data_IF_244134847248
#
_entry.id   IF_244134847248
#
_cell.length_a   1.000
_cell.length_b   1.000
_cell.length_c   1.000
_cell.angle_alpha   90.00
_cell.angle_beta   90.00
_cell.angle_gamma   90.00
#
_symmetry.space_group_name_H-M   'P 1'
#
loop_
_entity.id
_entity.type
_entity.pdbx_description
1 polymer ?
#
# COMPACT_ATOMS: atom_id res chain seq x y z
N UNK A 1 -1.64 -14.81 45.23
CA UNK A 1 -2.64 -15.47 43.62
C UNK A 1 -2.75 -14.41 42.80
N UNK A 2 -1.66 -13.72 41.91
CA UNK A 2 -2.21 -13.29 40.72
C UNK A 2 -3.17 -13.80 39.54
N UNK A 3 -3.96 -12.93 39.65
CA UNK A 3 -5.03 -13.29 38.23
C UNK A 3 -4.24 -13.03 37.27
N UNK A 4 -4.14 -13.88 36.28
CA UNK A 4 -3.73 -13.71 34.89
C UNK A 4 -5.18 -13.63 34.40
N UNK A 5 -4.69 -11.87 34.19
CA UNK A 5 -6.10 -11.28 33.02
C UNK A 5 -5.53 -12.02 31.47
N UNK A 6 -6.79 -12.99 31.23
CA UNK A 6 -7.28 -13.81 29.81
C UNK A 6 -6.47 -12.66 28.98
N UNK A 7 -5.54 -12.96 27.94
CA UNK A 7 -4.69 -12.73 26.66
C UNK A 7 -6.30 -12.40 26.06
N UNK A 8 -6.51 -11.15 25.67
CA UNK A 8 -7.39 -9.95 24.47
C UNK A 8 -6.84 -11.03 23.44
N UNK A 9 -8.24 -12.14 23.09
CA UNK A 9 -8.01 -12.38 21.52
C UNK A 9 -7.47 -11.13 20.36
N UNK A 10 -6.33 -11.27 19.89
CA UNK A 10 -6.32 -10.07 18.59
C UNK A 10 -7.13 -9.59 17.98
N UNK A 11 -7.88 -8.31 17.44
CA UNK A 11 -9.00 -8.03 16.84
C UNK A 11 -8.91 -8.30 15.57
N UNK A 12 -10.29 -8.95 15.43
CA UNK A 12 -10.08 -9.69 13.71
C UNK A 12 -10.36 -8.42 12.74
N UNK A 13 -9.34 -8.38 12.63
CA UNK A 13 -8.62 -7.43 11.15
C UNK A 13 -9.39 -7.95 9.65
N UNK A 14 -9.83 -6.89 9.33
CA UNK A 14 -10.25 -7.09 7.45
C UNK A 14 -9.04 -6.20 6.90
N UNK A 15 -8.43 -6.72 6.24
CA UNK A 15 -7.62 -5.82 5.56
C UNK A 15 -7.61 -6.39 3.99
N UNK A 16 -7.97 -4.65 3.15
CA UNK A 16 -8.91 -4.57 1.76
C UNK A 16 -6.91 -4.06 0.93
N UNK A 17 -6.39 -4.43 -0.13
CA UNK A 17 -5.56 -4.26 -0.92
C UNK A 17 -5.96 -3.48 -2.33
N UNK A 18 -6.92 -2.28 -2.38
CA UNK A 18 -6.99 -2.58 -3.72
C UNK A 18 -6.46 -2.25 -4.58
N UNK A 19 -6.15 -3.12 -5.62
CA UNK A 19 -5.64 -2.59 -7.01
C UNK A 19 -6.61 -2.23 -8.53
N UNK A 20 -6.12 -2.12 -9.31
CA UNK A 20 -6.61 -1.67 -10.72
C UNK A 20 -7.19 -3.16 -11.61
N UNK A 21 -6.77 -4.61 -11.12
CA UNK A 21 -7.55 -5.27 -11.40
C UNK A 21 -8.17 -6.14 -10.57
N UNK A 22 -7.54 -6.41 -9.82
CA UNK A 22 -8.36 -7.26 -8.33
C UNK A 22 -7.95 -6.13 -6.67
N UNK A 23 -8.96 -6.68 -6.15
CA UNK A 23 -9.55 -6.50 -4.80
C UNK A 23 -9.03 -7.29 -3.97
N UNK A 24 -8.05 -7.21 -2.73
CA UNK A 24 -7.57 -8.40 -2.44
C UNK A 24 -7.88 -8.25 -0.72
N UNK A 25 -8.35 -9.45 -0.39
CA UNK A 25 -8.52 -9.29 1.02
C UNK A 25 -8.21 -10.71 1.88
N UNK A 26 -7.66 -10.08 3.47
CA UNK A 26 -7.00 -11.08 4.30
C UNK A 26 -8.05 -10.10 5.39
N UNK A 27 -8.65 -11.96 6.22
CA UNK A 27 -8.99 -11.28 7.51
C UNK A 27 -7.98 -12.15 8.67
N UNK A 28 -8.00 -11.64 9.54
CA UNK A 28 -6.86 -12.48 10.47
C UNK A 28 -7.22 -14.04 10.89
N UNK A 29 -6.34 -14.68 10.80
CA UNK A 29 -6.26 -16.06 10.64
C UNK A 29 -6.76 -17.38 9.28
N UNK A 30 -7.06 -16.25 8.20
CA UNK A 30 -6.53 -16.84 7.15
C UNK A 30 -5.50 -16.90 6.38
N UNK A 31 -5.01 -18.18 6.03
CA UNK A 31 -4.10 -18.56 5.06
C UNK A 31 -3.87 -17.85 4.15
N UNK A 32 -4.81 -17.38 2.65
CA UNK A 32 -4.56 -17.06 1.44
C UNK A 32 -5.53 -15.92 1.63
N UNK A 33 -5.33 -14.74 0.88
CA UNK A 33 -6.26 -13.94 0.94
C UNK A 33 -7.16 -14.57 -0.41
N UNK A 34 -8.28 -13.64 -0.41
CA UNK A 34 -9.27 -13.56 -1.61
C UNK A 34 -9.03 -12.82 -2.16
N UNK A 35 -9.36 -12.74 -4.12
CA UNK A 35 -9.41 -12.21 -4.68
C UNK A 35 -11.06 -11.56 -5.38
N UNK A 36 -11.12 -10.39 -5.49
CA UNK A 36 -12.55 -9.64 -6.32
C UNK A 36 -11.94 -9.23 -7.13
N UNK A 37 -12.51 -9.37 -8.50
CA UNK A 37 -12.55 -8.29 -9.92
C UNK A 37 -12.80 -6.79 -9.04
N UNK A 38 -12.00 -5.98 -10.10
CA UNK A 38 -11.71 -4.82 -9.43
C UNK A 38 -11.70 -3.88 -11.34
N UNK A 39 -11.39 -3.01 -11.80
CA UNK A 39 -11.34 -2.21 -12.72
C UNK A 39 -12.13 -1.17 -12.78
N UNK A 40 -12.17 -0.17 -14.33
CA UNK A 40 -12.96 1.00 -14.19
C UNK A 40 -14.42 0.83 -13.90
N UNK A 41 -14.99 -0.17 -14.04
CA UNK A 41 -16.35 0.06 -13.15
C UNK A 41 -16.72 -0.47 -11.77
N UNK A 42 -15.56 -0.42 -11.14
CA UNK A 42 -15.71 -0.90 -9.81
C UNK A 42 -15.71 0.39 -8.69
N UNK A 43 -17.42 0.42 -8.35
CA UNK A 43 -17.64 1.87 -7.53
C UNK A 43 -17.11 1.10 -6.14
N UNK A 44 -17.22 2.10 -5.23
CA UNK A 44 -16.80 2.34 -3.61
C UNK A 44 -17.94 0.70 -2.93
N UNK A 45 -19.27 1.49 -3.36
CA UNK A 45 -20.39 0.76 -2.89
C UNK A 45 -20.64 -0.46 -3.60
N UNK A 46 -19.91 -0.99 -5.11
CA UNK A 46 -20.41 -2.17 -5.38
C UNK A 46 -19.02 -3.42 -4.56
N UNK A 47 -17.43 -2.97 -4.49
CA UNK A 47 -16.53 -3.19 -3.80
C UNK A 47 -17.50 -3.87 -2.06
N UNK A 48 -17.52 -2.55 -1.66
CA UNK A 48 -18.16 -3.30 -0.29
C UNK A 48 -19.53 -4.72 -0.47
N UNK A 49 -20.19 -4.52 -1.47
CA UNK A 49 -21.54 -5.40 -1.82
C UNK A 49 -20.29 -6.85 -2.09
N UNK A 50 -19.82 -7.17 -2.92
CA UNK A 50 -18.29 -7.48 -3.47
C UNK A 50 -17.79 -7.97 -2.38
N UNK A 51 -17.48 -7.57 -0.92
CA UNK A 51 -16.61 -7.81 0.04
C UNK A 51 -17.40 -8.66 1.15
N UNK A 52 -18.71 -8.47 1.26
CA UNK A 52 -19.28 -8.85 2.06
C UNK A 52 -19.48 -10.15 1.97
N UNK A 53 -20.48 -10.18 0.49
CA UNK A 53 -20.75 -11.41 0.04
C UNK A 53 -19.63 -12.80 0.03
N UNK A 54 -18.44 -12.16 -0.10
CA UNK A 54 -16.89 -13.30 -0.14
C UNK A 54 -16.61 -13.41 1.56
N UNK A 55 -17.29 -13.12 2.28
CA UNK A 55 -16.88 -12.75 3.84
C UNK A 55 -18.05 -13.14 4.70
N UNK A 56 -19.46 -13.78 3.93
CA UNK A 56 -20.86 -14.06 4.66
C UNK A 56 -20.00 -15.04 6.32
N UNK A 57 -19.01 -15.58 6.18
CA UNK A 57 -19.19 -16.55 7.41
C UNK A 57 -17.82 -16.19 7.93
N UNK A 58 -17.07 -15.31 7.74
CA UNK A 58 -16.03 -14.68 8.56
C UNK A 58 -16.05 -13.39 8.87
N UNK A 59 -16.47 -13.14 9.85
CA UNK A 59 -16.43 -12.13 10.84
C UNK A 59 -15.60 -11.31 11.29
N UNK A 60 -15.17 -10.32 11.04
CA UNK A 60 -14.35 -9.20 11.49
C UNK A 60 -14.89 -7.52 12.37
N UNK A 61 -14.17 -7.17 12.64
CA UNK A 61 -14.43 -5.99 13.85
C UNK A 61 -13.91 -4.60 13.53
N UNK A 62 -13.22 -4.72 12.58
CA UNK A 62 -12.31 -3.67 11.96
C UNK A 62 -11.70 -3.75 10.84
N UNK A 63 -11.64 -3.03 9.94
CA UNK A 63 -11.44 -3.07 8.34
C UNK A 63 -10.22 -2.38 8.04
N UNK A 64 -9.03 -2.38 7.70
CA UNK A 64 -8.02 -1.40 6.61
C UNK A 64 -8.42 -1.88 5.74
N UNK A 65 -7.82 -0.20 4.48
CA UNK A 65 -8.39 -0.33 3.03
C UNK A 65 -6.74 0.62 2.58
N UNK A 66 -6.20 -0.48 1.77
CA UNK A 66 -4.92 0.09 1.32
C UNK A 66 -5.77 0.76 -0.19
N UNK A 67 -5.57 2.36 -0.15
CA UNK A 67 -6.47 2.85 -1.19
C UNK A 67 -5.41 3.19 -2.31
N UNK A 68 -5.70 3.16 -3.78
CA UNK A 68 -5.00 3.13 -5.00
C UNK A 68 -4.45 4.57 -5.40
N UNK A 69 -4.32 5.37 -4.25
CA UNK A 69 -4.33 7.52 -4.70
C UNK A 69 -3.92 7.84 -3.30
N UNK A 70 -3.86 9.28 -3.24
CA UNK A 70 -3.95 9.84 -2.28
C UNK A 70 -4.75 10.16 -1.13
N UNK A 71 -4.59 9.72 -0.05
CA UNK A 71 -5.12 9.99 1.33
C UNK A 71 -4.58 10.95 2.25
N UNK A 72 -5.47 11.87 2.26
CA UNK A 72 -4.84 12.49 4.02
C UNK A 72 -6.07 12.38 4.95
N UNK A 73 -5.61 12.13 6.08
CA UNK A 73 -6.44 12.40 7.54
C UNK A 73 -7.69 11.18 7.53
N UNK A 74 -7.12 9.82 6.99
CA UNK A 74 -7.57 8.94 6.35
C UNK A 74 -8.81 8.83 5.67
N UNK A 75 -9.02 10.03 4.83
CA UNK A 75 -10.12 10.00 3.46
C UNK A 75 -9.51 10.15 2.24
N UNK A 76 -9.58 9.62 1.41
CA UNK A 76 -9.11 9.53 -0.01
C UNK A 76 -9.60 11.11 -0.71
N UNK A 77 -8.61 11.80 -1.21
CA UNK A 77 -8.78 12.92 -1.92
C UNK A 77 -8.73 13.25 -3.72
N UNK A 78 -8.55 12.16 -3.97
CA UNK A 78 -8.19 11.71 -5.44
C UNK A 78 -9.20 10.75 -5.75
N UNK A 79 -10.21 10.47 -6.89
CA UNK A 79 -10.18 9.25 -7.20
C UNK A 79 -9.42 8.44 -7.84
N UNK A 80 -9.34 6.94 -7.87
CA UNK A 80 -8.47 5.99 -7.94
C UNK A 80 -8.17 6.27 -10.05
N UNK A 81 -7.67 6.18 -10.35
CA UNK A 81 -7.13 6.39 -12.03
C UNK A 81 -7.71 5.13 -12.61
N UNK A 82 -8.02 3.71 -12.05
CA UNK A 82 -8.03 2.60 -12.99
C UNK A 82 -9.03 2.02 -12.36
N UNK A 83 -9.99 2.83 -12.02
CA UNK A 83 -11.19 2.20 -10.84
C UNK A 83 -12.77 3.10 -11.45
N UNK A 84 -13.61 2.81 -10.93
CA UNK A 84 -15.09 3.90 -11.19
C UNK A 84 -14.94 4.79 -10.09
N UNK A 85 -15.91 5.75 -10.58
CA UNK A 85 -15.74 6.99 -9.51
C UNK A 85 -16.64 6.90 -8.30
N UNK A 86 -16.62 7.79 -7.24
CA UNK A 86 -17.00 8.02 -5.99
C UNK A 86 -16.71 7.38 -5.17
N UNK A 87 -15.45 7.81 -4.97
CA UNK A 87 -14.32 6.91 -3.71
C UNK A 87 -14.21 8.28 -2.94
N UNK A 88 -14.10 9.60 -3.62
CA UNK A 88 -14.18 10.68 -2.80
C UNK A 88 -15.46 10.81 -1.94
N UNK A 89 -15.13 10.99 -0.52
CA UNK A 89 -16.38 11.43 0.07
C UNK A 89 -17.08 10.43 0.22
N UNK A 90 -16.69 8.91 -0.13
CA UNK A 90 -17.65 8.10 0.54
C UNK A 90 -17.45 7.09 1.96
N UNK A 91 -18.61 7.28 2.48
CA UNK A 91 -18.00 7.01 4.13
C UNK A 91 -18.19 4.84 4.24
N UNK A 92 -16.89 4.49 4.12
CA UNK A 92 -16.92 3.83 4.56
C UNK A 92 -17.24 2.92 5.63
N UNK A 93 -16.77 3.59 6.87
CA UNK A 93 -17.18 3.11 8.17
C UNK A 93 -18.62 2.96 8.22
N UNK A 94 -19.74 3.71 7.64
CA UNK A 94 -21.17 3.67 7.62
C UNK A 94 -21.23 2.35 6.32
N UNK A 95 -20.58 1.93 5.41
CA UNK A 95 -20.94 0.93 4.26
C UNK A 95 -20.46 -0.01 5.08
N UNK A 96 -19.51 -0.01 5.76
CA UNK A 96 -18.93 -1.96 6.72
C UNK A 96 -19.83 -1.72 7.96
N UNK A 97 -20.40 -1.18 8.76
CA UNK A 97 -20.94 -0.55 9.92
C UNK A 97 -19.21 -1.06 10.91
N UNK A 98 -18.60 -0.76 10.92
CA UNK A 98 -16.99 -1.11 11.37
C UNK A 98 -16.34 -0.15 11.47
N UNK A 99 -15.35 0.71 12.51
CA UNK A 99 -13.64 1.48 12.33
C UNK A 99 -13.23 1.09 11.11
N UNK A 100 -13.01 1.81 10.37
CA UNK A 100 -12.14 1.82 8.94
C UNK A 100 -10.79 2.94 9.36
N UNK A 101 -10.01 2.49 9.25
CA UNK A 101 -8.63 2.90 8.59
C UNK A 101 -8.38 2.70 7.30
N UNK A 102 -7.85 4.39 6.33
CA UNK A 102 -7.83 3.82 5.14
C UNK A 102 -5.94 4.73 5.04
N UNK A 103 -5.02 4.31 3.99
CA UNK A 103 -4.21 4.77 3.85
C UNK A 103 -3.42 4.60 2.73
N UNK A 104 -2.68 5.03 1.70
CA UNK A 104 -2.55 4.78 0.51
C UNK A 104 -2.07 4.00 0.37
N UNK A 105 -1.96 2.26 -0.54
CA UNK A 105 -1.64 1.02 -0.80
C UNK A 105 0.09 1.07 -0.92
N UNK A 106 0.57 1.42 -1.46
CA UNK A 106 2.56 1.88 -1.33
C UNK A 106 2.69 2.31 0.18
N UNK A 107 1.81 3.15 1.13
CA UNK A 107 2.27 3.10 2.46
C UNK A 107 1.77 2.12 3.38
N UNK A 108 0.53 1.41 3.29
CA UNK A 108 0.49 0.46 3.49
C UNK A 108 1.37 -1.03 3.39
N UNK A 109 1.87 -0.97 1.99
CA UNK A 109 3.04 -1.75 1.55
C UNK A 109 4.58 -2.06 2.33
N UNK A 110 4.53 -0.29 2.51
CA UNK A 110 5.64 0.32 3.31
C UNK A 110 5.95 -0.46 4.63
N UNK A 111 4.82 0.25 5.36
CA UNK A 111 4.40 0.08 7.19
C UNK A 111 4.48 -1.89 7.14
N UNK A 112 4.42 -2.62 5.86
CA UNK A 112 4.56 -4.00 6.31
C UNK A 112 5.64 -4.79 6.21
N UNK A 113 6.64 -3.28 5.94
CA UNK A 113 7.90 -4.22 5.14
C UNK A 113 8.28 -3.58 6.31
N UNK A 114 8.16 -2.84 7.15
CA UNK A 114 9.10 -1.93 8.21
C UNK A 114 9.46 -2.58 9.49
N UNK A 115 10.83 -2.19 9.87
CA UNK A 115 11.46 -2.64 11.09
C UNK A 115 11.76 -1.74 11.97
N UNK A 116 13.11 -0.72 11.45
CA UNK A 116 12.91 0.59 11.68
C UNK A 116 14.07 2.05 11.12
N UNK A 117 14.07 2.36 11.62
CA UNK A 117 14.38 3.94 10.90
C UNK A 117 14.43 4.50 9.77
N UNK A 118 15.04 4.96 8.90
CA UNK A 118 14.48 5.70 7.47
C UNK A 118 14.08 5.10 6.82
N UNK A 119 12.97 4.30 6.80
CA UNK A 119 13.11 3.37 5.27
C UNK A 119 12.28 3.75 3.85
N UNK A 120 12.63 4.63 2.71
CA UNK A 120 11.90 4.63 1.48
C UNK A 120 11.10 3.68 0.82
N UNK A 121 9.90 3.32 0.81
CA UNK A 121 9.47 2.71 -0.31
C UNK A 121 9.09 3.05 -1.57
N UNK A 122 9.06 2.06 -2.90
CA UNK A 122 8.87 2.48 -4.40
C UNK A 122 8.11 1.39 -4.49
N UNK A 123 6.98 1.28 -5.13
CA UNK A 123 6.34 0.54 -5.34
C UNK A 123 6.05 0.53 -7.23
N UNK A 124 6.82 -0.44 -7.65
CA UNK A 124 6.70 -0.21 -9.61
C UNK A 124 5.61 -1.25 -9.95
N UNK A 125 4.21 -0.37 -10.25
CA UNK A 125 3.37 -1.24 -10.59
C UNK A 125 3.17 -0.21 -11.75
N UNK A 126 1.65 -0.14 -12.08
CA UNK A 126 1.15 0.32 -13.31
C UNK A 126 1.68 2.05 -13.42
N UNK A 127 1.96 2.45 -11.46
CA UNK A 127 2.22 3.94 -11.85
C UNK A 127 3.78 3.41 -10.76
N UNK A 128 3.80 4.31 -10.47
CA UNK A 128 5.09 4.65 -8.98
C UNK A 128 4.43 4.94 -8.12
N UNK A 129 4.37 4.06 -7.00
CA UNK A 129 3.73 4.16 -5.78
C UNK A 129 4.74 4.57 -4.77
N UNK A 130 4.50 5.50 -3.54
CA UNK A 130 6.33 5.72 -2.69
C UNK A 130 5.21 6.65 -1.44
N UNK A 131 6.18 5.67 -0.27
CA UNK A 131 6.20 6.34 1.37
C UNK A 131 6.90 6.24 1.74
N UNK A 132 7.63 7.31 2.77
CA UNK A 132 8.23 6.71 3.96
C UNK A 132 7.96 6.84 5.45
N UNK A 133 8.83 5.92 5.95
CA UNK A 133 8.90 6.05 6.99
C UNK A 133 9.82 6.65 8.16
N UNK A 134 10.09 7.21 8.58
CA UNK A 134 10.79 7.79 9.38
C UNK A 134 10.61 7.70 10.93
N UNK A 135 11.49 6.76 11.99
CA UNK A 135 11.50 6.04 12.87
C UNK A 135 9.90 5.76 13.53
N UNK A 136 9.22 5.42 12.76
CA UNK A 136 7.73 4.67 12.72
C UNK A 136 6.59 5.49 12.13
N UNK A 137 7.00 7.00 11.38
CA UNK A 137 6.26 8.12 11.61
C UNK A 137 6.21 7.51 9.57
N UNK A 138 4.83 7.16 9.39
CA UNK A 138 4.38 6.73 7.96
C UNK A 138 4.04 8.35 7.39
N UNK A 139 4.75 8.84 6.53
CA UNK A 139 4.49 9.99 5.42
C UNK A 139 3.89 9.50 4.09
N UNK A 140 3.16 9.34 3.82
CA UNK A 140 2.89 9.05 2.02
C UNK A 140 3.68 10.59 1.12
N UNK A 141 3.65 9.73 0.14
CA UNK A 141 4.63 10.47 -0.85
C UNK A 141 4.14 10.23 -2.27
N UNK A 142 3.53 11.48 -2.94
CA UNK A 142 3.76 11.38 -4.29
C UNK A 142 4.76 12.14 -5.31
N UNK A 143 6.49 10.86 -5.38
CA UNK A 143 7.29 10.91 -5.55
C UNK A 143 7.45 10.80 -7.40
N UNK A 144 6.15 10.10 -7.73
CA UNK A 144 5.66 9.90 -9.42
C UNK A 144 5.62 11.08 -10.11
N UNK A 145 4.84 12.18 -9.71
CA UNK A 145 4.87 14.00 -10.01
C UNK A 145 5.91 14.08 -10.58
N UNK A 146 6.94 14.05 -9.74
CA UNK A 146 8.43 14.69 -9.65
C UNK A 146 9.02 14.69 -11.30
N UNK A 147 9.20 16.23 -12.14
CA UNK A 147 10.49 16.13 -13.17
C UNK A 147 11.16 15.23 -13.48
N UNK A 148 11.37 14.40 -14.35
CA UNK A 148 12.50 13.74 -15.09
C UNK A 148 13.01 13.86 -15.83
N UNK A 149 12.88 13.93 -17.24
CA UNK A 149 13.48 13.65 -18.56
C UNK A 149 12.47 14.16 -19.65
N UNK A 150 12.91 15.03 -20.65
CA UNK A 150 12.16 15.37 -21.41
C UNK A 150 10.46 15.46 -21.47
N UNK A 151 10.30 16.85 -20.32
CA UNK A 151 9.21 16.98 -19.77
C UNK A 151 8.04 16.08 -19.21
N UNK A 152 9.01 14.84 -18.82
CA UNK A 152 8.18 13.31 -18.48
C UNK A 152 7.97 13.56 -17.00
N UNK A 153 7.30 12.39 -16.38
CA UNK A 153 7.84 12.25 -14.73
C UNK A 153 8.67 10.89 -14.38
N UNK A 154 9.00 10.64 -13.39
CA UNK A 154 9.60 9.96 -12.47
C UNK A 154 8.74 8.39 -12.92
N UNK A 155 7.31 8.57 -13.26
CA UNK A 155 6.65 7.26 -12.65
C UNK A 155 6.00 7.06 -14.54
N UNK A 156 6.36 7.99 -15.62
CA UNK A 156 6.79 7.64 -17.35
C UNK A 156 7.39 6.92 -17.44
N UNK A 157 8.68 7.11 -16.39
CA UNK A 157 9.99 6.49 -16.86
C UNK A 157 9.99 5.23 -16.18
N UNK A 158 9.85 4.89 -15.03
CA UNK A 158 9.84 3.23 -13.92
C UNK A 158 8.79 3.18 -13.77
N UNK A 159 7.05 3.34 -14.18
CA UNK A 159 6.09 2.89 -13.85
C UNK A 159 6.00 2.21 -15.19
N UNK A 160 4.73 1.45 -15.61
CA UNK A 160 4.38 0.41 -16.39
C UNK A 160 4.65 0.96 -17.98
N UNK A 161 4.37 2.01 -18.43
CA UNK A 161 4.11 3.04 -19.54
C UNK A 161 6.00 2.80 -19.77
N UNK A 162 6.62 3.28 -18.70
CA UNK A 162 7.92 3.11 -19.04
C UNK A 162 8.35 1.88 -19.31
N UNK A 163 8.19 1.20 -18.69
CA UNK A 163 8.71 -0.16 -18.99
C UNK A 163 8.16 -0.61 -20.61
N UNK A 164 6.61 -0.71 -21.01
CA UNK A 164 6.19 -0.49 -22.04
C UNK A 164 6.86 0.09 -23.42
N UNK A 165 7.09 1.05 -23.18
CA UNK A 165 8.17 1.93 -24.08
C UNK A 165 9.63 1.92 -24.21
N UNK A 166 10.39 1.69 -23.37
CA UNK A 166 11.57 1.73 -23.11
C UNK A 166 12.16 0.11 -23.22
N UNK A 167 11.16 -1.38 -23.31
CA UNK A 167 11.69 -2.39 -23.02
C UNK A 167 12.64 -2.13 -21.68
N UNK A 168 12.76 -3.56 -21.56
CA UNK A 168 13.32 -4.15 -19.85
C UNK A 168 14.86 -3.53 -19.24
N UNK A 169 15.40 -3.43 -20.26
CA UNK A 169 17.38 -3.29 -20.07
C UNK A 169 16.91 -1.96 -19.84
N UNK A 170 16.47 -0.89 -21.13
CA UNK A 170 16.45 0.40 -20.52
C UNK A 170 15.25 0.99 -18.86
N UNK A 171 14.36 0.40 -19.10
CA UNK A 171 13.77 0.48 -17.96
C UNK A 171 14.48 0.28 -16.63
N UNK A 172 15.05 -0.77 -16.64
CA UNK A 172 16.14 -1.19 -15.10
C UNK A 172 16.95 -0.15 -15.07
N UNK A 173 18.00 0.36 -16.10
CA UNK A 173 18.82 1.38 -15.85
C UNK A 173 18.12 2.84 -15.18
N UNK A 174 16.78 2.97 -15.98
CA UNK A 174 16.29 4.15 -15.38
C UNK A 174 15.61 4.07 -13.82
N UNK A 175 15.33 2.82 -13.64
CA UNK A 175 14.77 2.78 -11.85
C UNK A 175 16.47 2.47 -11.04
N UNK A 176 17.27 2.56 -11.78
CA UNK A 176 18.11 2.65 -11.39
C UNK A 176 18.98 3.80 -11.01
N UNK A 177 18.81 5.36 -11.81
CA UNK A 177 18.77 6.50 -11.71
C UNK A 177 18.03 6.85 -11.05
N UNK A 178 16.69 6.78 -10.96
CA UNK A 178 15.78 7.19 -10.15
C UNK A 178 16.10 6.73 -8.53
N UNK A 179 16.33 5.70 -8.80
CA UNK A 179 16.61 4.98 -7.16
C UNK A 179 17.89 6.09 -6.36
N UNK A 180 18.82 5.76 -7.63
CA UNK A 180 19.74 6.72 -7.10
C UNK A 180 19.75 8.11 -6.70
N UNK A 181 19.22 8.94 -7.61
CA UNK A 181 18.53 10.17 -7.00
C UNK A 181 17.43 10.46 -5.65
N UNK A 182 16.82 9.89 -5.82
CA UNK A 182 15.99 9.84 -4.50
C UNK A 182 16.62 9.51 -3.32
N UNK A 183 18.16 8.80 -3.10
CA UNK A 183 19.17 8.24 -2.27
C UNK A 183 19.44 9.34 -1.91
N UNK A 184 19.93 10.18 -2.71
CA UNK A 184 20.80 10.66 -2.52
C UNK A 184 19.67 12.18 -2.06
N UNK A 185 18.67 12.70 -2.74
CA UNK A 185 18.01 13.72 -2.01
C UNK A 185 17.64 13.39 -0.50
N UNK A 186 17.07 11.68 -0.45
CA UNK A 186 15.45 12.13 0.60
C UNK A 186 16.90 10.85 1.70
N UNK A 187 18.13 10.04 1.89
CA UNK A 187 18.83 9.83 2.69
C UNK A 187 18.32 8.85 3.51
N UNK A 188 17.18 7.94 2.69
CA UNK A 188 17.30 6.32 3.63
C UNK A 188 18.29 6.18 3.90
N UNK A 189 18.05 5.00 5.51
CA UNK A 189 18.46 4.15 5.72
C UNK A 189 18.34 2.65 4.80
N UNK A 190 17.63 2.75 4.09
CA UNK A 190 16.33 1.53 3.60
C UNK A 190 16.05 1.96 2.03
N UNK A 191 15.93 1.14 1.22
CA UNK A 191 15.37 1.15 0.37
C UNK A 191 14.22 0.27 -0.55
N UNK A 192 12.85 -0.21 -0.49
CA UNK A 192 12.43 -1.14 -0.34
C UNK A 192 11.27 -1.27 -2.22
N UNK A 193 12.06 -1.58 -2.82
CA UNK A 193 10.90 -1.81 -4.38
C UNK A 193 10.46 -2.90 -4.27
N UNK A 194 9.00 -2.14 -4.37
CA UNK A 194 7.63 -3.99 -4.41
C UNK A 194 6.84 -3.25 -5.79
N UNK A 195 5.76 -3.85 -5.39
CA UNK A 195 5.16 -3.78 -6.65
C UNK A 195 4.92 -4.73 -8.05
N UNK A 196 3.69 -5.05 -8.71
CA UNK A 196 4.11 -5.67 -9.52
C UNK A 196 5.35 -5.94 -10.23
N UNK A 197 5.97 -4.85 -11.16
CA UNK A 197 7.05 -4.79 -11.99
C UNK A 197 8.01 -5.11 -11.25
N UNK A 198 8.52 -4.50 -10.00
CA UNK A 198 9.89 -4.76 -9.24
C UNK A 198 9.98 -6.28 -9.33
N UNK A 199 9.49 -7.22 -9.69
CA UNK A 199 10.01 -8.87 -9.97
C UNK A 199 10.41 -9.14 -11.40
N UNK A 200 10.61 -7.92 -12.18
CA UNK A 200 10.97 -7.93 -13.49
C UNK A 200 12.16 -7.35 -13.55
N UNK A 201 12.56 -7.16 -12.97
CA UNK A 201 14.28 -6.65 -12.14
C UNK A 201 15.08 -7.54 -12.19
N UNK A 202 15.97 -7.90 -12.77
CA UNK A 202 17.12 -8.81 -13.33
C UNK A 202 18.31 -8.69 -12.07
N UNK A 203 18.44 -7.46 -11.69
CA UNK A 203 19.18 -7.12 -10.57
C UNK A 203 18.51 -5.72 -10.00
N UNK A 204 18.97 -5.70 -8.82
CA UNK A 204 18.12 -4.61 -7.90
C UNK A 204 19.37 -3.90 -7.79
N UNK A 205 19.11 -2.28 -8.22
CA UNK A 205 19.91 -1.07 -7.67
C UNK A 205 20.81 -1.08 -6.70
N UNK A 206 22.06 -0.98 -6.25
CA UNK A 206 22.52 -1.01 -5.09
C UNK A 206 21.96 -0.17 -4.07
N UNK A 207 22.28 -1.07 -2.85
CA UNK A 207 21.52 -0.68 -1.48
C UNK A 207 20.01 -0.63 -1.54
N UNK A 208 19.32 -1.41 -2.48
CA UNK A 208 17.48 -1.77 -2.21
C UNK A 208 17.38 -2.94 -1.43
N UNK A 209 15.93 -3.13 -1.32
CA UNK A 209 15.76 -4.32 -1.07
C UNK A 209 14.80 -4.59 -2.20
N UNK A 210 14.19 -5.82 -1.89
CA UNK A 210 13.12 -6.46 -2.52
C UNK A 210 11.96 -6.60 -2.04
N UNK A 211 10.63 -5.62 -2.07
CA UNK A 211 9.44 -6.12 -1.42
C UNK A 211 8.77 -7.58 -1.55
N UNK A 212 7.91 -7.56 -0.59
CA UNK A 212 7.06 -8.81 -0.78
C UNK A 212 5.56 -8.40 -0.41
N UNK A 213 5.05 -9.32 -1.61
CA UNK A 213 3.43 -8.71 -1.80
C UNK A 213 2.44 -9.03 -0.72
N UNK A 214 3.41 -9.48 -0.05
CA UNK A 214 2.49 -9.54 1.42
C UNK A 214 2.65 -8.88 2.60
N UNK A 215 3.20 -7.36 2.09
CA UNK A 215 3.68 -6.20 3.03
C UNK A 215 2.36 -5.64 3.09
N UNK A 216 1.34 -5.55 1.93
CA UNK A 216 0.27 -5.18 2.19
C UNK A 216 -0.54 -5.60 3.16
N UNK A 217 -0.85 -6.59 3.24
CA UNK A 217 -1.71 -7.20 4.51
C UNK A 217 -0.93 -7.09 6.05
N UNK A 218 0.72 -7.43 5.69
CA UNK A 218 0.99 -7.19 7.37
C UNK A 218 0.69 -5.78 7.69
N UNK A 219 1.10 -4.82 7.06
CA UNK A 219 0.99 -3.35 6.66
C UNK A 219 -0.58 -2.90 7.73
N UNK A 220 -1.52 -3.88 6.90
CA UNK A 220 -3.02 -3.42 7.48
C UNK A 220 -3.45 -4.00 8.80
N UNK A 221 -2.77 -4.88 8.71
CA UNK A 221 -2.85 -5.37 10.14
C UNK A 221 -2.26 -4.64 11.18
N UNK A 222 -0.75 -4.06 11.01
CA UNK A 222 -0.24 -3.04 11.56
C UNK A 222 -1.01 -2.34 12.01
N UNK A 223 -1.80 -1.26 11.41
CA UNK A 223 -2.76 -0.33 11.30
C UNK A 223 -3.33 -0.48 12.99
N UNK A 224 -3.83 -1.74 13.31
CA UNK A 224 -4.74 -1.64 14.08
C UNK A 224 -4.10 -2.61 15.62
N UNK A 225 -2.69 -2.72 15.49
CA UNK A 225 -1.80 -3.22 16.38
C UNK A 225 -2.24 -2.82 18.11
N UNK A 226 -2.36 -2.70 18.95
CA UNK A 226 -2.76 -2.33 20.29
C UNK A 226 -1.21 -2.31 20.98
N UNK A 227 0.13 -2.48 20.18
CA UNK A 227 1.49 -2.34 20.79
C UNK A 227 1.34 -1.08 21.00
N UNK A 228 1.59 -0.25 22.34
CA UNK A 228 1.75 0.88 22.46
C UNK A 228 3.08 1.84 22.07
N UNK A 229 4.04 0.70 22.04
CA UNK A 229 5.39 0.93 20.93
C UNK A 229 5.40 1.22 19.69
N UNK A 230 4.16 0.26 18.94
CA UNK A 230 4.11 0.31 17.43
C UNK A 230 2.82 1.49 17.27
N UNK A 231 1.50 1.79 18.20
CA UNK A 231 0.69 2.82 18.13
C UNK A 231 1.13 4.06 18.33
N UNK A 232 1.88 4.21 19.16
CA UNK A 232 2.43 5.70 19.26
C UNK A 232 3.64 6.01 17.81
N UNK A 233 4.24 5.17 17.19
CA UNK A 233 4.88 5.34 15.85
C UNK A 233 4.34 5.45 14.77
N UNK A 234 2.86 4.85 14.54
CA UNK A 234 2.47 5.61 13.17
C UNK A 234 1.48 6.35 13.59
N UNK A 235 2.10 7.66 13.37
CA UNK A 235 0.98 8.90 13.13
C UNK A 235 1.09 9.44 11.38
N UNK A 236 -0.41 9.02 11.14
CA UNK A 236 -0.71 9.30 9.74
C UNK A 236 -1.93 9.95 9.76
#
# INVERSE_FOLDING_TARGET
>A
MARKHPKRSDPRILVLDIGGTHVKLLVTGLKQAIKIPSGPALTPKAMVQQVNQALTDRPYVVVSIGYPGPVVHGHPVREPFNLGSGWVGFNFRKAFSRPVKIVNDAAMQALGGYERGKLLFLGLGTGLGSAMIVDGILEPMELAHLPYKNGKTYEDYIGLRGLERLGRRKWEREVGKVVAQLRAALEPEQVVLGGGNAKKLKKLPPGTMRGNNQNAFKGGFRLWSEDKRESQRFRY
#
